data_IF_849392911638
#
_entry.id   IF_849392911638
#
_cell.length_a   1.000
_cell.length_b   1.000
_cell.length_c   1.000
_cell.angle_alpha   90.00
_cell.angle_beta   90.00
_cell.angle_gamma   90.00
#
_symmetry.space_group_name_H-M   'P 1'
#
loop_
_entity.id
_entity.type
_entity.pdbx_description
1 polymer ?
#
# COMPACT_ATOMS: atom_id res chain seq x y z
N UNK A 1 0.27 -4.83 -7.53
CA UNK A 1 0.98 -4.12 -7.93
C UNK A 1 -0.15 -3.05 -6.86
N UNK A 2 0.75 -2.61 -5.57
CA UNK A 2 0.12 -2.04 -4.48
C UNK A 2 0.62 -0.63 -4.39
N UNK A 3 -0.49 0.79 -4.20
CA UNK A 3 0.19 1.48 -3.88
C UNK A 3 -0.43 2.08 -2.73
N UNK A 4 0.18 3.02 -1.74
CA UNK A 4 -0.51 3.83 -0.64
C UNK A 4 0.25 5.27 -0.64
N UNK A 5 -0.84 5.99 0.10
CA UNK A 5 -0.05 7.26 0.56
C UNK A 5 -0.54 7.73 2.19
N UNK A 6 -0.14 8.38 2.49
CA UNK A 6 -0.25 8.92 4.13
C UNK A 6 0.00 10.02 4.36
N UNK A 7 -0.15 10.80 5.68
CA UNK A 7 0.10 11.49 5.89
C UNK A 7 0.11 11.11 7.71
N UNK A 8 1.50 11.27 8.13
CA UNK A 8 1.91 10.83 9.30
C UNK A 8 2.18 12.02 10.33
N UNK A 9 1.65 12.23 11.50
CA UNK A 9 1.79 13.40 12.29
C UNK A 9 1.85 14.76 11.66
N UNK A 10 1.24 14.98 10.66
CA UNK A 10 1.61 16.42 10.07
C UNK A 10 -0.03 17.19 9.67
N UNK A 11 -1.41 16.23 9.94
CA UNK A 11 -2.13 16.79 9.49
C UNK A 11 -2.77 17.37 11.25
N UNK A 12 -3.95 18.23 10.97
CA UNK A 12 -3.74 18.85 12.33
C UNK A 12 -4.99 18.58 12.95
N UNK A 13 -5.89 17.19 12.49
CA UNK A 13 -7.55 16.58 13.28
C UNK A 13 -6.84 14.91 13.22
N UNK A 14 -5.53 15.02 12.39
CA UNK A 14 -5.39 12.99 12.40
C UNK A 14 -4.09 12.83 12.30
N UNK A 15 -3.63 11.89 13.37
CA UNK A 15 -2.38 11.32 13.40
C UNK A 15 -1.95 10.32 12.68
N UNK A 16 -3.18 10.17 11.81
CA UNK A 16 -2.45 9.21 10.56
C UNK A 16 -3.93 9.13 9.76
N UNK A 17 -3.58 9.98 8.34
CA UNK A 17 -4.88 9.30 7.34
C UNK A 17 -3.71 8.77 6.11
N UNK A 18 -5.00 7.46 5.71
CA UNK A 18 -4.44 6.47 5.28
C UNK A 18 -5.25 6.03 3.65
N UNK A 19 -4.71 5.89 2.47
CA UNK A 19 -5.18 5.59 1.75
C UNK A 19 -4.30 4.68 0.84
N UNK A 20 -4.97 3.69 0.69
CA UNK A 20 -4.19 2.28 -0.20
C UNK A 20 -4.74 1.08 -0.75
N UNK A 21 -4.25 0.16 -1.74
CA UNK A 21 -5.21 -0.50 -2.07
C UNK A 21 -5.05 -2.35 -2.21
N UNK A 22 -4.41 -2.30 -0.90
CA UNK A 22 -4.57 -3.84 -0.23
C UNK A 22 -4.63 -3.72 1.73
N UNK A 23 -5.26 -4.28 2.19
CA UNK A 23 -5.36 -4.19 3.19
C UNK A 23 -5.15 -5.71 4.04
N UNK A 24 -4.18 -5.67 5.18
CA UNK A 24 -4.39 -6.83 5.85
C UNK A 24 -4.01 -6.33 7.44
N UNK A 25 -5.16 -7.43 8.53
CA UNK A 25 -5.17 -5.98 9.62
C UNK A 25 -4.62 -7.34 11.05
N UNK A 26 -4.04 -7.07 11.66
CA UNK A 26 -3.46 -8.19 12.47
C UNK A 26 -2.81 -7.13 13.37
N UNK A 27 -2.96 -8.11 14.83
CA UNK A 27 -2.47 -7.41 16.21
C UNK A 27 -1.13 -8.15 15.96
N UNK A 28 -0.39 -7.31 16.31
CA UNK A 28 1.47 -7.31 16.12
C UNK A 28 2.37 -6.50 17.54
N UNK A 29 3.54 -6.99 18.03
CA UNK A 29 3.64 -6.80 19.06
C UNK A 29 4.64 -5.27 18.46
N UNK A 30 5.52 -4.07 19.25
CA UNK A 30 5.72 -2.95 18.70
C UNK A 30 6.44 -2.58 17.28
N UNK A 31 6.64 -1.86 16.90
CA UNK A 31 6.55 -1.44 15.13
C UNK A 31 8.14 -2.33 14.94
N UNK A 32 9.05 -1.78 15.69
CA UNK A 32 10.15 -1.77 15.50
C UNK A 32 10.93 -2.75 16.10
N UNK A 33 10.06 -3.96 16.91
CA UNK A 33 10.29 -4.64 17.08
C UNK A 33 9.98 -6.07 16.22
N UNK A 34 8.68 -5.60 15.87
CA UNK A 34 8.62 -6.66 14.55
C UNK A 34 9.27 -6.52 13.32
N UNK A 35 9.32 -5.28 12.98
CA UNK A 35 10.46 -5.15 12.32
C UNK A 35 12.24 -5.75 12.06
N UNK A 36 12.19 -5.62 13.24
CA UNK A 36 13.91 -6.27 13.22
C UNK A 36 13.41 -7.56 13.46
N UNK A 37 12.50 -8.40 13.94
CA UNK A 37 12.35 -9.40 13.94
C UNK A 37 11.86 -10.39 12.18
N UNK A 38 11.13 -9.35 11.36
CA UNK A 38 10.99 -9.79 10.02
C UNK A 38 12.18 -9.46 9.25
N UNK A 39 13.06 -8.88 9.23
CA UNK A 39 14.63 -8.34 8.62
C UNK A 39 15.21 -9.82 8.68
N UNK A 40 15.73 -10.46 10.51
CA UNK A 40 15.70 -11.71 9.87
C UNK A 40 15.32 -12.84 9.37
N UNK A 41 14.58 -13.07 8.73
CA UNK A 41 13.84 -13.97 8.23
C UNK A 41 13.66 -13.48 6.98
N UNK A 42 13.68 -12.19 6.38
CA UNK A 42 13.98 -11.68 4.85
C UNK A 42 13.96 -11.89 4.01
N UNK A 43 14.81 -12.90 3.93
CA UNK A 43 15.20 -13.59 2.82
C UNK A 43 15.15 -14.85 2.31
N UNK A 44 13.64 -14.98 3.52
CA UNK A 44 12.60 -15.85 3.24
C UNK A 44 11.74 -15.67 2.28
N UNK A 45 11.28 -14.69 2.34
CA UNK A 45 10.19 -14.14 1.65
C UNK A 45 10.67 -13.42 -0.20
N UNK A 46 9.73 -13.36 -0.89
CA UNK A 46 10.02 -12.55 -2.08
C UNK A 46 10.10 -10.79 -1.72
N UNK A 47 10.63 -10.13 -2.30
CA UNK A 47 10.69 -8.57 -2.41
C UNK A 47 9.25 -7.92 -2.08
N UNK A 48 9.48 -7.28 -0.70
CA UNK A 48 8.39 -6.73 -0.15
C UNK A 48 9.03 -5.21 0.39
N UNK A 49 7.03 -4.40 0.66
CA UNK A 49 7.40 -3.14 0.94
C UNK A 49 6.75 -3.29 1.99
N UNK A 50 6.97 -3.69 3.94
CA UNK A 50 6.34 -2.96 5.06
C UNK A 50 6.49 -1.83 6.07
N UNK A 51 5.17 -1.26 6.26
CA UNK A 51 4.78 -0.10 7.04
C UNK A 51 4.30 -0.69 8.31
N UNK A 52 4.59 -0.25 9.28
CA UNK A 52 3.90 -0.85 10.73
C UNK A 52 4.08 0.42 11.34
N UNK A 53 2.71 0.84 11.72
CA UNK A 53 2.31 2.05 12.86
C UNK A 53 1.79 1.81 14.17
N UNK A 54 2.43 2.58 14.98
CA UNK A 54 1.69 2.45 16.06
C UNK A 54 1.55 3.63 16.62
N UNK A 55 0.02 4.20 16.16
CA UNK A 55 -0.60 5.69 16.50
C UNK A 55 -0.61 6.22 17.71
N UNK A 56 -0.37 4.84 19.01
CA UNK A 56 -0.68 5.25 20.43
C UNK A 56 0.90 5.69 20.94
N UNK A 57 1.58 5.00 19.96
CA UNK A 57 3.42 5.90 20.43
C UNK A 57 3.79 6.50 19.62
N UNK A 58 2.82 6.91 18.42
CA UNK A 58 3.64 7.95 17.54
C UNK A 58 4.75 7.38 16.59
N UNK A 59 4.72 6.03 16.57
CA UNK A 59 6.18 5.51 16.04
C UNK A 59 5.63 4.86 14.75
N UNK A 60 6.39 4.99 13.71
CA UNK A 60 6.00 4.80 12.19
C UNK A 60 7.68 3.77 11.79
N UNK A 61 7.31 2.65 11.59
CA UNK A 61 8.81 1.78 10.77
C UNK A 61 8.31 1.23 9.26
N UNK A 62 9.57 1.52 8.62
CA UNK A 62 9.17 0.84 7.36
C UNK A 62 10.30 -0.04 7.18
N UNK A 63 10.11 -1.43 6.14
CA UNK A 63 11.08 -2.64 6.20
C UNK A 63 10.81 -2.68 4.82
N UNK A 64 12.18 -3.08 4.33
CA UNK A 64 11.83 -3.89 3.06
C UNK A 64 12.89 -4.65 2.74
N UNK A 65 12.99 -5.74 1.75
CA UNK A 65 13.99 -6.35 1.27
C UNK A 65 14.05 -6.18 -0.02
N UNK A 66 14.95 -6.31 -0.50
CA UNK A 66 15.30 -6.57 -2.36
C UNK A 66 16.49 -7.52 -1.80
N UNK A 67 16.41 -8.28 -3.53
CA UNK A 67 16.72 -9.51 -3.56
C UNK A 67 18.13 -9.55 -3.68
N UNK A 68 19.02 -9.78 -3.06
CA UNK A 68 20.22 -9.40 -3.26
C UNK A 68 21.03 -8.25 -2.28
N UNK A 69 20.04 -7.75 -1.54
CA UNK A 69 20.43 -6.85 -0.85
C UNK A 69 20.34 -6.89 0.67
N UNK A 70 20.88 -6.42 2.06
CA UNK A 70 20.38 -6.53 3.25
C UNK A 70 18.94 -5.93 3.36
N UNK A 71 18.02 -6.33 4.02
CA UNK A 71 16.93 -5.68 4.48
C UNK A 71 16.99 -4.15 5.27
N UNK A 72 16.30 -3.22 4.69
CA UNK A 72 16.43 -1.80 5.22
C UNK A 72 15.39 -1.73 6.54
N UNK A 73 15.39 -1.06 7.34
CA UNK A 73 14.43 -0.68 8.69
C UNK A 73 15.31 0.23 8.89
N UNK A 74 14.26 1.22 8.61
CA UNK A 74 14.16 3.01 8.87
C UNK A 74 12.68 3.32 9.96
N UNK A 75 12.82 4.36 10.58
CA UNK A 75 11.76 5.14 11.25
C UNK A 75 11.01 5.44 10.28
N UNK A 76 9.72 6.17 9.92
CA UNK A 76 9.09 6.89 8.99
C UNK A 76 9.03 8.27 9.67
N UNK A 77 9.53 9.27 8.82
CA UNK A 77 9.51 10.92 9.80
C UNK A 77 7.44 11.08 9.84
N UNK A 78 7.38 12.07 10.49
CA UNK A 78 6.22 13.06 10.06
C UNK A 78 5.96 13.65 8.54
N UNK A 79 4.73 13.53 8.18
CA UNK A 79 5.19 14.13 6.50
C UNK A 79 3.67 13.06 6.17
N UNK A 80 4.23 13.73 4.78
CA UNK A 80 2.80 12.98 3.83
C UNK A 80 3.99 11.84 2.98
N UNK A 81 3.87 10.75 2.69
CA UNK A 81 4.57 9.54 2.30
C UNK A 81 2.95 8.72 0.64
N UNK A 82 4.67 8.40 -0.08
CA UNK A 82 3.89 7.76 -1.19
C UNK A 82 4.53 6.11 -1.01
N UNK A 83 3.95 5.23 -1.07
CA UNK A 83 4.89 3.82 -1.23
C UNK A 83 3.84 2.89 -2.74
N UNK A 84 5.06 2.46 -3.36
CA UNK A 84 4.19 1.42 -4.36
C UNK A 84 5.17 0.70 -4.52
N UNK A 85 5.51 -0.19 -5.65
CA UNK A 85 6.79 -1.13 -5.65
C UNK A 85 8.09 -0.96 -5.22
N UNK A 86 8.55 0.16 -5.59
CA UNK A 86 9.85 0.67 -5.52
C UNK A 86 10.01 1.13 -3.69
N UNK A 87 11.10 1.72 -2.98
CA UNK A 87 11.54 1.95 -1.67
C UNK A 87 10.45 2.95 -1.40
N UNK A 88 10.26 3.38 -0.30
CA UNK A 88 9.39 4.45 -0.18
C UNK A 88 9.71 5.44 -0.41
N UNK A 89 9.03 6.72 -0.83
CA UNK A 89 9.26 8.52 -1.87
C UNK A 89 10.56 7.52 -2.99
N UNK A 90 10.03 6.79 -3.49
CA UNK A 90 10.92 6.74 -4.72
C UNK A 90 10.51 7.60 -6.21
N UNK A 91 10.53 8.37 -6.71
CA UNK A 91 10.58 9.36 -7.94
C UNK A 91 9.55 8.73 -8.82
N UNK A 92 8.74 7.60 -8.64
CA UNK A 92 7.93 7.32 -9.71
C UNK A 92 7.18 7.91 -10.42
N UNK A 93 6.57 8.12 -11.95
CA UNK A 93 5.53 9.09 -12.20
C UNK A 93 3.97 8.92 -11.30
N UNK A 94 3.46 8.03 -11.17
CA UNK A 94 2.48 7.92 -10.12
C UNK A 94 2.47 7.84 -8.98
N UNK A 95 3.74 7.50 -7.94
CA UNK A 95 4.08 7.98 -6.86
C UNK A 95 4.01 9.38 -6.68
N UNK A 96 5.02 10.35 -7.50
CA UNK A 96 4.77 11.97 -7.50
C UNK A 96 3.37 12.47 -7.73
N UNK A 97 2.42 11.82 -9.14
CA UNK A 97 0.89 12.32 -9.33
C UNK A 97 0.13 12.04 -7.69
N UNK A 98 0.51 10.67 -7.18
CA UNK A 98 -0.58 10.49 -6.02
C UNK A 98 -0.08 11.57 -5.03
N UNK A 99 1.43 11.88 -4.67
CA UNK A 99 1.82 12.53 -3.81
C UNK A 99 0.94 14.24 -3.76
N UNK A 100 1.07 14.76 -5.18
CA UNK A 100 0.70 15.78 -5.31
C UNK A 100 -0.78 16.01 -5.45
N UNK A 101 -1.33 15.06 -6.11
CA UNK A 101 -3.12 14.89 -5.84
C UNK A 101 -3.52 14.80 -4.33
N UNK A 102 -2.61 14.34 -3.30
CA UNK A 102 -3.17 13.84 -2.10
C UNK A 102 -2.59 15.30 -1.14
N UNK A 103 -1.82 15.83 -1.54
CA UNK A 103 -1.29 17.03 -0.70
C UNK A 103 -2.01 18.28 -1.36
N UNK A 104 -2.68 18.46 -2.58
CA UNK A 104 -3.83 19.01 -3.28
C UNK A 104 -4.88 18.96 -2.19
N UNK A 105 -5.25 17.58 -2.28
CA UNK A 105 -6.42 17.25 -1.41
C UNK A 105 -7.10 17.75 0.39
N UNK A 106 -5.60 17.23 0.57
CA UNK A 106 -5.55 17.79 2.00
C UNK A 106 -5.50 19.23 2.30
N UNK A 107 -5.24 19.88 1.35
CA UNK A 107 -4.63 21.86 1.55
C UNK A 107 -6.12 22.05 1.00
N UNK A 108 -7.33 21.45 0.90
CA UNK A 108 -8.43 22.14 -0.04
C UNK A 108 -9.55 21.89 1.19
N UNK A 109 -8.83 21.15 2.57
CA UNK A 109 -9.99 20.15 3.53
C UNK A 109 -9.17 20.61 5.03
N UNK A 110 -7.99 21.72 4.86
CA UNK A 110 -7.45 21.98 6.03
C UNK A 110 -8.40 22.46 7.26
N UNK A 111 -9.03 22.93 6.91
CA UNK A 111 -10.05 23.08 8.18
C UNK A 111 -11.24 22.32 8.66
N UNK A 112 -11.69 21.68 7.48
CA UNK A 112 -12.83 20.40 7.50
C UNK A 112 -12.77 18.86 7.90
N UNK A 113 -13.53 18.30 8.27
CA UNK A 113 -13.17 16.59 8.40
C UNK A 113 -13.07 16.57 6.94
N UNK A 114 -11.81 15.74 6.90
CA UNK A 114 -11.94 14.82 5.62
C UNK A 114 -12.50 13.97 5.43
N UNK A 115 -13.60 13.67 4.56
CA UNK A 115 -13.99 12.94 3.43
C UNK A 115 -13.56 11.65 2.92
N UNK A 116 -13.16 10.52 3.87
CA UNK A 116 -12.95 9.44 3.32
C UNK A 116 -12.99 8.96 1.99
N UNK A 117 -14.67 8.84 1.71
CA UNK A 117 -15.12 8.08 0.56
C UNK A 117 -14.78 9.90 -0.41
N UNK A 118 -14.69 10.46 0.05
CA UNK A 118 -13.86 11.68 -1.71
C UNK A 118 -12.84 11.57 -1.62
N UNK A 119 -11.90 11.18 -0.84
CA UNK A 119 -10.67 10.86 -0.97
C UNK A 119 -10.20 9.42 -1.82
N UNK A 120 -10.65 8.71 -1.62
CA UNK A 120 -11.01 7.35 -2.68
C UNK A 120 -11.02 8.02 -3.73
N UNK A 121 -12.28 7.88 -3.99
CA UNK A 121 -13.17 8.53 -5.22
C UNK A 121 -12.37 9.43 -6.27
N UNK A 122 -11.50 10.39 -5.28
CA UNK A 122 -11.11 10.91 -6.58
C UNK A 122 -9.63 10.58 -6.97
N UNK A 123 -8.77 10.36 -5.67
CA UNK A 123 -6.85 9.68 -6.02
C UNK A 123 -7.10 8.67 -6.51
N UNK A 124 -7.80 7.75 -6.20
CA UNK A 124 -7.70 5.82 -6.46
C UNK A 124 -7.73 5.66 -7.56
N UNK A 125 -8.61 6.47 -8.42
CA UNK A 125 -9.18 6.27 -9.35
C UNK A 125 -8.73 6.48 -11.20
N UNK A 126 -7.55 7.29 -10.93
CA UNK A 126 -6.74 7.71 -11.87
C UNK A 126 -5.94 6.80 -12.37
N UNK A 127 -6.75 6.26 -13.77
CA UNK A 127 -5.77 5.50 -14.66
C UNK A 127 -4.53 6.04 -15.68
N UNK A 128 -4.37 7.15 -15.63
CA UNK A 128 -3.25 8.21 -16.41
C UNK A 128 -2.22 7.14 -16.13
N UNK A 129 -1.67 6.98 -17.55
CA UNK A 129 -0.40 6.29 -17.53
C UNK A 129 0.68 7.37 -17.71
N UNK A 130 2.37 6.62 -17.17
CA UNK A 130 3.62 7.89 -17.33
C UNK A 130 3.41 8.15 -18.81
N UNK A 131 4.42 8.70 -19.13
CA UNK A 131 5.23 8.45 -20.43
C UNK A 131 6.47 7.40 -20.59
N UNK A 132 6.24 6.63 -21.61
CA UNK A 132 7.28 5.60 -21.93
C UNK A 132 8.58 5.69 -20.96
N UNK A 133 9.10 6.77 -21.84
CA UNK A 133 10.40 7.05 -21.24
C UNK A 133 10.83 7.62 -19.43
N UNK A 134 9.48 7.76 -19.35
CA UNK A 134 9.59 8.11 -17.27
C UNK A 134 9.62 6.64 -17.06
N UNK A 135 9.31 5.89 -17.24
CA UNK A 135 8.81 4.16 -16.70
C UNK A 135 10.17 3.94 -15.92
N UNK A 136 10.99 3.84 -14.98
CA UNK A 136 11.82 2.95 -14.76
C UNK A 136 12.23 1.70 -14.74
N UNK A 137 13.21 1.21 -15.07
CA UNK A 137 13.68 0.07 -15.34
C UNK A 137 14.04 -0.54 -13.71
N UNK A 138 12.68 -1.66 -13.56
CA UNK A 138 12.43 -2.10 -12.37
C UNK A 138 13.41 -3.82 -12.54
N UNK A 139 13.93 -4.07 -13.96
CA UNK A 139 14.41 -5.42 -14.34
C UNK A 139 13.09 -6.38 -14.70
N UNK A 140 11.74 -6.02 -14.56
CA UNK A 140 10.59 -6.27 -15.52
C UNK A 140 10.75 -5.77 -16.57
N UNK A 141 9.68 -6.53 -17.82
CA UNK A 141 9.40 -6.12 -18.88
C UNK A 141 8.68 -4.75 -19.22
N UNK A 142 9.33 -3.95 -20.06
CA UNK A 142 9.60 -2.67 -20.31
C UNK A 142 7.87 -2.19 -20.36
N UNK A 143 7.20 -2.84 -21.31
CA UNK A 143 5.33 -2.99 -22.23
C UNK A 143 5.12 -3.17 -20.72
N UNK A 144 5.21 -4.27 -19.75
CA UNK A 144 4.67 -4.60 -18.57
C UNK A 144 4.73 -3.34 -17.70
N UNK A 145 5.81 -2.71 -17.48
CA UNK A 145 5.85 -1.80 -16.35
C UNK A 145 4.94 -0.50 -16.56
N UNK A 146 5.15 -0.26 -18.25
CA UNK A 146 4.26 0.83 -18.49
C UNK A 146 2.51 0.88 -18.19
N UNK A 147 2.42 -0.51 -18.25
CA UNK A 147 1.16 -0.75 -18.37
C UNK A 147 0.73 -0.41 -16.45
N UNK A 148 1.86 -1.04 -16.07
CA UNK A 148 1.18 -0.72 -14.50
C UNK A 148 1.55 0.49 -13.75
N UNK A 149 2.00 1.84 -14.71
CA UNK A 149 2.21 2.72 -14.69
C UNK A 149 1.33 3.84 -13.80
N UNK A 150 -0.07 3.45 -14.03
CA UNK A 150 -1.30 4.25 -13.69
C UNK A 150 -1.44 3.91 -12.04
N UNK A 151 -2.40 4.52 -11.37
CA UNK A 151 -2.69 4.42 -9.97
C UNK A 151 -3.97 3.23 -10.20
N UNK A 152 -4.81 3.53 -10.54
CA UNK A 152 -5.68 2.69 -10.97
C UNK A 152 -5.50 1.63 -12.10
N UNK A 153 -5.37 0.60 -12.16
CA UNK A 153 -4.27 -0.69 -12.89
C UNK A 153 -5.81 -1.39 -13.48
N UNK A 154 -5.93 -1.18 -14.37
CA UNK A 154 -6.97 -2.07 -15.64
C UNK A 154 -6.56 -2.60 -16.85
N UNK A 155 -5.50 -3.59 -16.86
CA UNK A 155 -4.86 -4.41 -18.28
C UNK A 155 -5.05 -5.81 -18.29
N UNK A 156 -4.76 -6.45 -19.03
CA UNK A 156 -4.60 -7.97 -19.33
C UNK A 156 -3.12 -8.46 -19.33
N UNK A 157 -3.25 -9.63 -18.93
CA UNK A 157 -2.02 -10.58 -18.80
C UNK A 157 -2.39 -11.77 -18.96
N UNK A 158 -1.64 -11.85 -20.25
CA UNK A 158 -2.24 -12.92 -21.36
C UNK A 158 -4.01 -13.15 -21.30
N UNK A 159 -4.50 -13.58 -20.92
CA UNK A 159 -5.44 -14.25 -21.24
C UNK A 159 -6.33 -13.78 -19.93
N UNK A 160 -5.85 -13.21 -18.62
CA UNK A 160 -6.72 -12.77 -17.41
C UNK A 160 -6.78 -11.25 -17.41
N UNK A 161 -7.35 -10.80 -16.81
CA UNK A 161 -8.14 -9.59 -16.54
C UNK A 161 -7.00 -9.23 -15.23
N UNK A 162 -5.85 -8.56 -15.14
CA UNK A 162 -5.11 -8.13 -14.01
C UNK A 162 -5.14 -6.52 -13.65
N UNK A 163 -5.68 -6.32 -12.34
CA UNK A 163 -5.76 -4.57 -12.07
C UNK A 163 -6.10 -4.54 -10.58
N UNK A 164 -6.15 -3.45 -10.11
CA UNK A 164 -6.05 -3.06 -8.86
C UNK A 164 -8.07 -3.27 -8.66
N UNK A 165 -7.88 -4.16 -7.44
CA UNK A 165 -9.38 -4.49 -6.94
C UNK A 165 -10.05 -4.34 -5.87
N UNK A 166 -9.20 -3.50 -4.93
CA UNK A 166 -9.31 -3.04 -3.69
C UNK A 166 -9.26 -1.17 -3.28
N UNK A 167 -9.75 -0.81 -2.93
CA UNK A 167 -8.74 0.90 -2.41
C UNK A 167 -9.89 1.16 -1.13
N UNK A 168 -9.20 1.57 0.21
CA UNK A 168 -9.72 2.44 0.98
C UNK A 168 -8.60 2.68 1.24
N UNK A 169 -9.34 3.48 2.37
CA UNK A 169 -8.92 4.97 3.22
C UNK A 169 -9.37 4.84 4.62
N UNK A 170 -8.60 5.22 5.27
CA UNK A 170 -8.49 4.89 7.11
C UNK A 170 -7.89 6.61 7.62
N UNK A 171 -8.49 6.86 8.67
CA UNK A 171 -8.46 8.01 9.70
C UNK A 171 -7.89 7.63 10.73
N UNK A 172 -6.76 7.99 11.47
CA UNK A 172 -6.72 7.86 12.59
C UNK A 172 -6.72 9.49 13.73
N UNK A 173 -8.00 9.97 14.34
CA UNK A 173 -7.77 10.66 14.85
C UNK A 173 -6.59 11.01 15.86
N UNK A 174 -6.32 12.57 16.54
CA UNK A 174 -5.53 12.19 17.65
C UNK A 174 -5.72 11.95 19.17
N UNK A 175 -7.22 11.55 18.95
CA UNK A 175 -8.26 11.37 20.36
C UNK A 175 -7.81 10.14 20.17
N UNK A 176 -7.78 9.12 19.32
CA UNK A 176 -7.18 7.95 18.79
C UNK A 176 -8.96 7.30 18.06
N UNK A 177 -9.85 7.90 18.00
CA UNK A 177 -11.20 7.71 17.26
C UNK A 177 -10.25 7.09 15.74
N UNK A 178 -10.78 5.99 15.26
CA UNK A 178 -10.42 5.03 13.97
C UNK A 178 -11.52 5.25 13.31
N UNK A 179 -11.64 5.90 11.94
CA UNK A 179 -12.62 6.16 11.19
C UNK A 179 -12.51 5.35 9.66
N UNK A 180 -13.56 5.05 8.86
CA UNK A 180 -13.49 4.00 8.05
C UNK A 180 -14.74 4.63 7.00
N UNK A 181 -14.62 4.88 5.83
CA UNK A 181 -15.32 5.19 4.49
C UNK A 181 -16.25 4.31 5.09
N UNK A 182 -18.11 4.75 5.48
CA UNK A 182 -19.23 4.17 5.21
C UNK A 182 -19.35 3.19 4.27
N UNK A 183 -19.46 2.21 4.46
CA UNK A 183 -20.28 0.89 3.53
C UNK A 183 -18.79 0.35 2.94
N UNK A 184 -18.50 -0.84 2.88
CA UNK A 184 -17.52 -1.69 1.77
C UNK A 184 -16.97 -0.60 0.60
N UNK A 185 -16.56 0.40 0.46
CA UNK A 185 -15.81 1.05 -0.57
C UNK A 185 -15.16 0.63 -1.61
N UNK A 186 -14.99 -0.73 -1.28
CA UNK A 186 -14.46 -2.04 -2.47
C UNK A 186 -15.56 -1.92 -3.96
N UNK A 187 -14.94 -0.88 -4.65
CA UNK A 187 -15.35 -0.43 -5.75
C UNK A 187 -14.48 -2.60 -6.23
N UNK A 188 -15.04 -3.29 -6.60
CA UNK A 188 -14.68 -4.27 -7.22
C UNK A 188 -15.30 -3.98 -8.89
N UNK A 189 -13.81 -4.19 -9.29
CA UNK A 189 -13.76 -4.50 -10.47
C UNK A 189 -15.07 -5.10 -11.20
N UNK A 190 -15.95 -4.50 -11.62
CA UNK A 190 -16.94 -5.86 -12.36
C UNK A 190 -16.27 -7.22 -13.06
N UNK A 191 -17.11 -7.99 -12.51
CA UNK A 191 -16.44 -9.67 -12.25
C UNK A 191 -15.61 -10.29 -11.42
N UNK A 192 -15.76 -9.71 -10.63
CA UNK A 192 -14.95 -10.46 -9.62
C UNK A 192 -15.02 -11.64 -8.31
N UNK A 193 -14.72 -12.63 -8.49
CA UNK A 193 -15.90 -13.78 -7.76
C UNK A 193 -16.02 -13.67 -6.64
N UNK A 194 -16.87 -13.61 -5.64
CA UNK A 194 -17.58 -13.63 -4.24
C UNK A 194 -16.63 -13.50 -3.49
N UNK A 195 -16.14 -13.41 -2.08
CA UNK A 195 -14.82 -13.25 -1.14
C UNK A 195 -15.54 -14.68 -0.06
N UNK A 196 -14.96 -15.39 0.35
CA UNK A 196 -15.02 -16.11 1.34
C UNK A 196 -15.30 -15.61 2.68
N UNK A 197 -16.23 -15.97 3.86
CA UNK A 197 -16.02 -15.67 4.88
C UNK A 197 -15.11 -15.61 6.00
N UNK A 198 -14.76 -14.69 6.53
CA UNK A 198 -13.42 -15.22 7.82
C UNK A 198 -14.08 -16.01 8.75
N UNK A 199 -13.29 -17.07 8.45
CA UNK A 199 -13.00 -18.04 9.77
C UNK A 199 -11.99 -17.46 10.38
N UNK A 200 -11.85 -17.61 12.17
CA UNK A 200 -11.27 -17.14 12.68
C UNK A 200 -10.11 -18.27 13.30
N UNK A 201 -8.70 -17.97 14.10
CA UNK A 201 -7.61 -18.15 13.64
C UNK A 201 -6.88 -19.93 13.99
N UNK A 202 -6.34 -20.03 13.19
CA UNK A 202 -5.14 -21.03 13.53
C UNK A 202 -3.80 -20.71 12.54
N UNK A 203 -2.52 -20.97 13.34
CA UNK A 203 -1.29 -20.75 13.08
C UNK A 203 -0.95 -21.32 11.82
N UNK A 204 -1.32 -21.12 10.91
CA UNK A 204 -1.11 -21.61 9.30
C UNK A 204 0.52 -20.73 9.12
N UNK A 205 1.36 -21.48 9.26
CA UNK A 205 2.77 -21.48 8.56
C UNK A 205 2.77 -21.45 6.86
N UNK A 206 1.59 -20.94 6.44
CA UNK A 206 1.12 -21.67 4.78
C UNK A 206 0.67 -20.32 4.59
N UNK A 207 1.75 -20.02 3.71
CA UNK A 207 1.65 -18.82 2.01
C UNK A 207 0.64 -17.93 2.68
N UNK A 208 1.68 -16.67 2.78
CA UNK A 208 1.73 -15.56 1.95
C UNK A 208 2.07 -15.23 0.83
N UNK A 209 0.86 -16.03 0.31
CA UNK A 209 0.05 -15.64 -1.67
C UNK A 209 -0.73 -16.60 -1.59
N UNK A 210 -1.92 -16.46 -2.12
CA UNK A 210 -2.77 -17.00 -3.16
C UNK A 210 -3.25 -16.03 -4.22
N UNK A 211 -2.13 -15.89 -5.62
CA UNK A 211 -2.26 -15.99 -6.62
C UNK A 211 -2.17 -17.57 -7.23
N UNK A 212 -3.03 -17.88 -7.91
CA UNK A 212 -3.01 -19.06 -9.20
C UNK A 212 -1.25 -18.97 -9.92
N UNK A 213 -0.42 -19.54 -9.28
CA UNK A 213 0.86 -19.20 -10.20
C UNK A 213 2.07 -20.16 -8.95
N UNK A 214 1.81 -21.34 -8.72
CA UNK A 214 2.94 -22.20 -8.55
C UNK A 214 4.03 -21.77 -7.33
N UNK A 215 3.85 -21.53 -6.36
CA UNK A 215 4.72 -21.49 -4.84
C UNK A 215 5.34 -23.00 -5.17
N UNK A 216 6.43 -22.79 -5.91
CA UNK A 216 7.77 -23.88 -5.91
C UNK A 216 8.51 -23.09 -4.81
N UNK A 217 8.83 -23.62 -3.58
CA UNK A 217 9.75 -23.67 -2.30
C UNK A 217 11.26 -23.88 -3.45
N UNK A 218 12.08 -22.54 -3.30
CA UNK A 218 13.35 -23.08 -3.14
C UNK A 218 13.98 -24.63 -2.35
N UNK A 219 13.89 -25.59 -2.94
CA UNK A 219 14.72 -26.66 -2.17
C UNK A 219 15.85 -26.23 -2.18
N UNK A 220 17.11 -26.86 -1.05
CA UNK A 220 18.01 -26.53 -1.48
C UNK A 220 18.62 -27.23 -2.23
#
# INVERSE_FOLDING_TARGET
>A
MCIAAWTWQAHPAYGLLLLFNRDEYHSRQGPLEYATEIAKEADQYNGFNLVLADVHSGTMVYISNKPGDAPVVQTVSPGCHVLSNAAIDSPWPKVLRLGQSFNRFLAAHDDAEVSLKQMVEELMTDTVKADRSAVPDTGVDPDWEYQLSSIFIDTKKGQARYGTRSMAAIGVKLDGEIRRPPNDSRKRAEGAPPSLPLSSPKPDKTCFSRQSGSCRAKAA
#
